data_IF_185716641376
#
_entry.id   IF_185716641376
#
_cell.length_a   1.000
_cell.length_b   1.000
_cell.length_c   1.000
_cell.angle_alpha   90.00
_cell.angle_beta   90.00
_cell.angle_gamma   90.00
#
_symmetry.space_group_name_H-M   'P 1'
#
loop_
_entity.id
_entity.type
_entity.pdbx_description
1 polymer ?
#
# COMPACT_ATOMS: atom_id res chain seq x y z
N UNK A 1 34.28 3.99 34.42
CA UNK A 1 33.58 3.00 34.58
C UNK A 1 33.00 2.91 33.05
N UNK A 2 33.29 2.11 32.42
CA UNK A 2 33.28 2.14 30.51
C UNK A 2 33.31 0.46 30.15
N UNK A 3 33.60 -0.22 30.96
CA UNK A 3 34.12 -1.78 30.63
C UNK A 3 32.83 -2.83 30.54
N UNK A 4 31.35 -2.58 30.40
CA UNK A 4 30.77 -3.84 30.31
C UNK A 4 29.23 -2.93 29.43
N UNK A 5 29.71 -2.33 27.88
CA UNK A 5 27.66 -2.10 27.27
C UNK A 5 28.30 -3.37 26.27
N UNK A 6 27.16 -4.09 26.72
CA UNK A 6 26.64 -5.38 25.68
C UNK A 6 26.83 -4.74 24.34
N UNK A 7 27.26 -5.56 23.54
CA UNK A 7 27.89 -4.61 22.11
C UNK A 7 26.32 -4.82 21.11
N UNK A 8 26.38 -3.35 20.99
CA UNK A 8 25.28 -2.51 20.23
C UNK A 8 25.32 -3.35 18.85
N UNK A 9 24.28 -4.42 18.36
CA UNK A 9 23.93 -4.71 17.15
C UNK A 9 23.36 -3.79 16.45
N UNK A 10 24.01 -3.67 15.23
CA UNK A 10 23.78 -2.77 14.17
C UNK A 10 22.36 -3.35 13.96
N UNK A 11 21.50 -1.94 13.87
CA UNK A 11 20.06 -2.36 13.56
C UNK A 11 19.95 -2.28 11.66
N UNK A 12 19.46 -3.65 11.16
CA UNK A 12 19.34 -3.77 9.87
C UNK A 12 18.55 -2.55 9.63
N UNK A 13 19.24 -2.41 8.05
CA UNK A 13 19.23 -1.24 7.68
C UNK A 13 17.69 -1.19 6.75
N UNK A 14 16.80 0.02 6.61
CA UNK A 14 15.53 0.26 6.17
C UNK A 14 15.17 -0.60 4.69
N UNK A 15 16.22 -0.78 3.99
CA UNK A 15 15.73 -1.47 3.11
C UNK A 15 16.25 -3.35 3.24
N UNK A 16 16.64 -3.32 4.38
CA UNK A 16 16.24 -5.20 4.26
C UNK A 16 14.95 -5.10 5.19
N UNK A 17 14.53 -4.03 6.08
CA UNK A 17 13.37 -4.31 6.37
C UNK A 17 12.43 -4.48 5.21
N UNK A 18 12.33 -3.11 4.48
CA UNK A 18 11.55 -3.37 3.13
C UNK A 18 11.68 -4.66 2.18
N UNK A 19 12.63 -5.14 2.20
CA UNK A 19 12.69 -6.30 1.29
C UNK A 19 12.33 -7.48 2.13
N UNK A 20 12.07 -7.41 3.48
CA UNK A 20 11.71 -8.52 4.29
C UNK A 20 9.95 -8.58 4.04
N UNK A 21 9.87 -7.36 4.10
CA UNK A 21 7.98 -6.90 4.33
C UNK A 21 8.02 -7.33 2.61
N UNK A 22 8.35 -6.92 2.00
CA UNK A 22 8.56 -7.79 0.07
C UNK A 22 8.03 -8.91 0.49
N UNK A 23 9.10 -9.74 0.68
CA UNK A 23 9.27 -11.09 0.87
C UNK A 23 8.13 -12.06 1.23
N UNK A 24 7.33 -11.11 2.42
CA UNK A 24 5.69 -11.66 2.91
C UNK A 24 4.90 -11.34 2.01
N UNK A 25 4.95 -9.68 1.97
CA UNK A 25 3.83 -9.07 1.40
C UNK A 25 2.96 -9.98 -0.63
N UNK A 26 4.59 -9.99 -1.44
CA UNK A 26 4.41 -10.04 -2.49
C UNK A 26 3.84 -11.64 -2.50
N UNK A 27 4.09 -12.56 -1.66
CA UNK A 27 3.51 -14.01 -1.72
C UNK A 27 1.83 -13.74 -1.26
N UNK A 28 1.83 -12.58 -0.64
CA UNK A 28 0.36 -12.97 0.03
C UNK A 28 -0.54 -12.18 -1.02
N UNK A 29 -0.28 -11.18 -1.82
CA UNK A 29 -0.63 -10.43 -2.83
C UNK A 29 -0.63 -11.75 -3.87
N UNK A 30 -0.08 -12.35 -4.47
CA UNK A 30 -0.43 -13.14 -5.63
C UNK A 30 -1.03 -14.30 -4.94
N UNK A 31 -0.82 -15.06 -3.68
CA UNK A 31 -2.19 -16.19 -3.63
C UNK A 31 -3.58 -15.38 -3.48
N UNK A 32 -3.67 -14.33 -3.03
CA UNK A 32 -4.83 -13.92 -2.86
C UNK A 32 -5.53 -13.21 -4.71
N UNK A 33 -4.90 -12.60 -5.07
CA UNK A 33 -4.94 -13.39 -7.08
C UNK A 33 -5.66 -14.69 -7.51
N UNK A 34 -4.64 -15.36 -6.78
CA UNK A 34 -4.58 -16.96 -7.35
C UNK A 34 -5.90 -17.33 -6.66
N UNK A 35 -5.65 -17.08 -5.74
CA UNK A 35 -7.03 -17.63 -5.13
C UNK A 35 -8.62 -17.38 -5.41
N UNK A 36 -8.51 -16.14 -5.88
CA UNK A 36 -9.61 -14.72 -6.59
C UNK A 36 -10.32 -15.65 -7.82
N UNK A 37 -8.94 -16.12 -8.83
CA UNK A 37 -8.59 -16.29 -10.18
C UNK A 37 -8.48 -15.21 -11.05
N UNK A 38 -7.53 -15.01 -11.46
CA UNK A 38 -6.95 -13.90 -12.61
C UNK A 38 -8.10 -13.33 -13.28
N UNK A 39 -7.91 -12.10 -13.55
CA UNK A 39 -9.12 -11.51 -14.72
C UNK A 39 -8.58 -11.71 -16.13
N UNK A 40 -9.81 -12.32 -16.71
CA UNK A 40 -9.58 -12.94 -18.18
C UNK A 40 -8.93 -12.02 -19.10
N UNK A 41 -9.60 -10.61 -18.68
CA UNK A 41 -8.34 -10.05 -19.64
C UNK A 41 -7.24 -8.98 -19.26
N UNK A 42 -6.67 -9.51 -18.35
CA UNK A 42 -5.42 -9.06 -17.66
C UNK A 42 -4.85 -8.76 -18.47
N UNK A 43 -4.27 -9.62 -19.60
CA UNK A 43 -3.50 -9.34 -20.93
C UNK A 43 -3.62 -8.08 -22.04
N UNK A 44 -4.82 -8.39 -22.09
CA UNK A 44 -5.55 -7.02 -22.65
C UNK A 44 -5.47 -5.34 -21.92
N UNK A 45 -5.69 -5.86 -20.41
CA UNK A 45 -5.27 -4.56 -19.56
C UNK A 45 -4.06 -3.92 -19.29
N UNK A 46 -3.62 -5.27 -19.33
CA UNK A 46 -1.53 -4.31 -18.94
C UNK A 46 -0.84 -3.57 -20.44
N UNK A 47 -1.59 -4.13 -21.55
CA UNK A 47 -1.30 -3.26 -22.88
C UNK A 47 -1.93 -1.46 -22.83
N UNK A 48 -2.96 -1.43 -21.82
CA UNK A 48 -3.57 -0.10 -21.58
C UNK A 48 -2.65 0.89 -21.06
N UNK A 49 -2.39 1.73 -21.41
CA UNK A 49 -1.77 2.75 -20.52
C UNK A 49 -1.84 3.53 -19.33
N UNK A 50 -3.47 3.37 -19.00
CA UNK A 50 -4.05 4.14 -18.02
C UNK A 50 -3.80 3.22 -16.81
N UNK A 51 -3.82 1.75 -17.31
CA UNK A 51 -3.76 0.62 -16.40
C UNK A 51 -2.31 0.51 -16.15
N UNK A 52 -1.20 0.68 -16.41
CA UNK A 52 0.11 0.51 -15.99
C UNK A 52 0.31 1.88 -15.27
N UNK A 53 -0.30 3.34 -15.81
CA UNK A 53 0.61 4.07 -14.84
C UNK A 53 -0.30 4.18 -13.49
N UNK A 54 -1.35 3.82 -13.93
CA UNK A 54 -1.92 3.44 -12.14
C UNK A 54 -1.81 2.39 -11.52
N UNK A 55 -0.74 1.42 -11.97
CA UNK A 55 -0.47 0.15 -11.06
C UNK A 55 1.17 0.88 -10.70
N UNK A 56 2.06 1.39 -12.00
CA UNK A 56 3.20 2.16 -11.11
C UNK A 56 3.09 3.02 -10.53
N UNK A 57 1.98 3.71 -10.25
CA UNK A 57 1.94 5.23 -8.78
C UNK A 57 1.52 4.40 -7.69
N UNK A 58 0.59 3.34 -7.76
CA UNK A 58 0.19 2.33 -6.67
C UNK A 58 1.57 1.45 -6.00
N UNK A 59 1.90 1.22 -6.65
CA UNK A 59 3.38 0.38 -6.54
C UNK A 59 4.77 1.29 -5.89
N UNK A 60 4.91 2.53 -6.73
CA UNK A 60 5.59 3.19 -5.74
C UNK A 60 5.28 4.03 -4.53
N UNK A 61 4.15 4.39 -4.63
CA UNK A 61 3.57 4.69 -3.27
C UNK A 61 3.53 3.40 -2.43
N UNK A 62 3.39 2.32 -2.45
CA UNK A 62 3.78 1.27 -1.59
C UNK A 62 5.06 1.05 -1.17
N UNK A 63 5.70 1.09 -2.43
CA UNK A 63 7.35 1.06 -2.06
C UNK A 63 8.05 2.33 -0.96
N UNK A 64 7.51 3.21 -1.94
CA UNK A 64 8.44 4.70 -0.80
C UNK A 64 7.52 4.47 0.48
N UNK A 65 6.22 4.51 0.45
CA UNK A 65 5.45 4.49 1.91
C UNK A 65 6.05 3.77 2.77
N UNK A 66 6.52 2.22 2.63
CA UNK A 66 7.19 1.24 3.73
C UNK A 66 8.54 1.79 3.90
N UNK A 67 9.46 2.10 2.81
CA UNK A 67 10.54 2.58 3.10
C UNK A 67 10.86 3.85 3.83
N UNK A 68 9.63 4.54 4.08
CA UNK A 68 9.54 6.07 4.59
C UNK A 68 9.15 5.48 6.07
N UNK A 69 8.13 5.00 6.34
CA UNK A 69 7.87 3.87 7.81
C UNK A 69 9.15 2.96 8.32
N UNK A 70 10.14 2.78 7.61
CA UNK A 70 11.11 1.55 8.52
C UNK A 70 11.96 2.68 8.57
N UNK A 71 12.18 4.14 7.85
CA UNK A 71 13.23 4.81 7.90
C UNK A 71 12.98 5.54 9.52
N UNK A 72 11.15 6.36 9.56
CA UNK A 72 10.93 6.90 10.99
C UNK A 72 10.77 6.68 12.06
N UNK A 73 11.89 5.29 12.16
CA UNK A 73 12.57 5.08 14.17
C UNK A 73 13.95 5.47 13.87
N UNK A 74 14.54 6.22 12.68
CA UNK A 74 15.89 6.36 12.63
C UNK A 74 16.55 7.57 12.86
N UNK A 75 17.19 8.02 13.78
CA UNK A 75 17.48 9.32 14.42
C UNK A 75 18.58 10.31 13.10
N UNK A 76 19.20 8.59 12.24
CA UNK A 76 20.34 8.51 11.47
C UNK A 76 19.45 9.25 9.74
N UNK A 77 18.33 9.31 9.83
CA UNK A 77 17.67 9.29 8.20
C UNK A 77 17.43 10.65 8.17
N UNK A 78 17.28 11.31 7.17
CA UNK A 78 17.63 13.17 6.53
C UNK A 78 16.11 13.10 7.13
N UNK A 79 15.07 13.88 7.28
CA UNK A 79 13.55 14.26 7.50
C UNK A 79 13.21 14.26 6.12
N UNK A 80 13.65 14.86 4.72
CA UNK A 80 13.30 15.04 3.20
C UNK A 80 12.80 13.52 3.23
N UNK A 81 13.38 11.93 3.36
CA UNK A 81 12.87 11.15 3.29
C UNK A 81 11.28 10.69 3.82
N UNK A 82 10.74 11.43 4.82
CA UNK A 82 9.23 11.47 5.28
C UNK A 82 8.28 12.22 5.04
N UNK A 83 8.81 13.23 3.64
CA UNK A 83 7.62 13.57 2.83
C UNK A 83 7.70 13.24 1.65
N UNK A 84 8.60 12.22 1.30
CA UNK A 84 8.51 11.77 -0.21
C UNK A 84 7.28 10.37 -0.48
N UNK A 85 6.85 10.05 0.71
CA UNK A 85 5.81 9.08 0.62
C UNK A 85 3.98 9.96 0.20
N UNK A 86 4.06 11.24 1.19
CA UNK A 86 3.15 12.31 0.75
C UNK A 86 2.97 12.79 -0.49
N UNK A 87 4.03 12.57 -1.09
CA UNK A 87 4.22 13.23 -2.69
C UNK A 87 3.66 11.97 -3.80
N UNK A 88 4.13 10.97 -3.07
CA UNK A 88 3.80 9.76 -4.43
C UNK A 88 1.93 9.41 -4.06
N UNK A 89 1.69 9.62 -2.70
CA UNK A 89 0.31 9.08 -2.59
C UNK A 89 -0.66 10.65 -3.07
N UNK A 90 0.17 11.61 -2.79
CA UNK A 90 -1.08 12.86 -3.44
C UNK A 90 -0.67 12.50 -5.37
N UNK A 91 -0.05 11.70 -6.08
CA UNK A 91 0.35 11.55 -7.45
C UNK A 91 -1.00 10.57 -7.74
N UNK A 92 -0.67 9.63 -6.60
CA UNK A 92 -1.58 8.31 -6.85
C UNK A 92 -2.93 8.78 -6.25
N UNK A 93 -3.74 9.13 -5.67
CA UNK A 93 -4.88 9.83 -5.20
C UNK A 93 -5.05 10.63 -6.17
N UNK A 94 -4.41 11.61 -6.88
CA UNK A 94 -5.08 12.31 -8.33
C UNK A 94 -5.40 11.47 -9.28
N UNK A 95 -4.60 10.37 -9.71
CA UNK A 95 -5.00 8.90 -10.72
C UNK A 95 -5.98 8.40 -9.82
N UNK A 96 -6.70 8.11 -9.06
CA UNK A 96 -7.64 7.24 -8.87
C UNK A 96 -8.83 8.51 -8.98
N UNK A 97 -8.54 9.57 -8.54
CA UNK A 97 -9.80 10.46 -8.68
C UNK A 97 -9.74 10.83 -10.05
N UNK A 98 -9.16 11.03 -10.51
CA UNK A 98 -9.16 11.10 -12.61
C UNK A 98 -9.94 9.77 -12.71
N UNK A 99 -9.42 8.57 -12.32
CA UNK A 99 -10.38 7.83 -13.03
C UNK A 99 -12.01 7.41 -12.45
N UNK A 100 -12.03 7.83 -11.60
CA UNK A 100 -13.63 8.02 -10.97
C UNK A 100 -14.36 8.92 -11.56
N UNK A 101 -13.88 9.82 -12.16
CA UNK A 101 -14.39 10.94 -13.03
C UNK A 101 -14.49 10.80 -14.05
N UNK A 102 -13.21 10.17 -14.66
CA UNK A 102 -13.99 9.85 -15.93
C UNK A 102 -14.77 8.52 -16.23
N UNK A 103 -15.07 7.88 -15.67
CA UNK A 103 -15.97 6.79 -14.95
C UNK A 103 -17.42 7.32 -14.77
N UNK A 104 -17.37 8.68 -13.95
CA UNK A 104 -18.74 8.97 -13.54
C UNK A 104 -19.38 9.43 -14.97
N UNK A 105 -18.47 10.53 -15.58
CA UNK A 105 -19.00 11.23 -16.77
C UNK A 105 -19.10 9.66 -17.81
N UNK A 106 -18.59 9.01 -18.21
CA UNK A 106 -19.26 7.87 -18.98
C UNK A 106 -20.56 7.29 -18.65
N UNK A 107 -20.84 6.95 -17.55
CA UNK A 107 -21.86 6.65 -16.91
C UNK A 107 -22.58 7.03 -16.46
N UNK A 108 -22.74 8.30 -16.81
CA UNK A 108 -23.75 9.91 -16.22
C UNK A 108 -23.98 9.72 -14.59
N UNK A 109 -23.04 9.34 -14.16
CA UNK A 109 -23.16 9.21 -12.68
C UNK A 109 -23.58 8.10 -12.18
N UNK A 110 -23.99 6.72 -12.90
CA UNK A 110 -24.51 5.21 -12.27
C UNK A 110 -23.30 4.66 -11.76
N UNK A 111 -21.49 5.18 -12.29
CA UNK A 111 -20.49 4.48 -11.64
C UNK A 111 -20.69 5.60 -10.12
N UNK A 112 -20.94 6.14 -9.33
CA UNK A 112 -20.73 6.89 -8.15
C UNK A 112 -21.78 5.55 -7.14
N UNK A 113 -22.70 5.08 -7.77
CA UNK A 113 -23.57 3.78 -6.92
C UNK A 113 -22.50 2.58 -5.94
N UNK A 114 -21.99 3.08 -4.99
CA UNK A 114 -21.63 1.73 -4.19
C UNK A 114 -21.93 0.35 -4.45
N UNK A 115 -21.37 -0.03 -5.47
CA UNK A 115 -21.56 -1.84 -5.22
C UNK A 115 -20.70 -2.38 -4.37
N UNK A 116 -21.09 -2.78 -3.64
CA UNK A 116 -20.51 -4.12 -2.51
C UNK A 116 -20.61 -5.66 -2.98
N UNK A 117 -19.20 -5.62 -3.85
CA UNK A 117 -19.71 -7.23 -3.90
C UNK A 117 -18.27 -8.33 -2.43
N UNK A 118 -19.88 -8.94 -2.33
CA UNK A 118 -19.05 -9.41 -0.76
C UNK A 118 -17.80 -10.22 -1.34
N UNK A 119 -17.58 -11.09 -2.37
CA UNK A 119 -16.52 -12.01 -2.41
C UNK A 119 -15.12 -10.98 -2.55
N UNK A 120 -15.23 -9.66 -2.63
CA UNK A 120 -14.00 -8.21 -2.61
C UNK A 120 -13.62 -8.31 -0.86
N UNK A 121 -14.49 -8.37 0.11
CA UNK A 121 -13.97 -8.14 1.23
C UNK A 121 -13.34 -8.61 1.80
N UNK A 122 -12.80 -10.24 1.66
CA UNK A 122 -12.18 -10.91 2.37
C UNK A 122 -10.86 -11.02 1.92
N UNK A 123 -10.78 -10.80 0.09
CA UNK A 123 -9.69 -10.27 -0.42
C UNK A 123 -8.87 -9.24 0.06
N UNK A 124 -9.91 -7.92 -0.02
CA UNK A 124 -9.27 -6.87 0.33
C UNK A 124 -8.45 -6.28 1.72
N UNK A 125 -9.15 -7.63 3.00
CA UNK A 125 -9.05 -7.35 4.09
C UNK A 125 -7.80 -8.19 4.03
N UNK A 126 -7.38 -9.64 3.47
CA UNK A 126 -6.15 -10.00 3.59
C UNK A 126 -4.82 -9.63 2.87
N UNK A 127 -5.22 -8.78 1.65
CA UNK A 127 -4.04 -7.85 0.81
C UNK A 127 -3.80 -6.65 2.11
N UNK A 128 -4.28 -6.33 2.46
CA UNK A 128 -4.03 -5.19 3.86
C UNK A 128 -3.96 -5.50 4.97
N UNK A 129 -4.43 -6.16 5.65
CA UNK A 129 -4.21 -6.45 7.24
C UNK A 129 -2.81 -7.37 7.28
N UNK A 130 -2.56 -8.30 6.54
CA UNK A 130 -1.32 -8.88 6.42
C UNK A 130 0.01 -8.38 5.82
N UNK A 131 -0.16 -7.42 4.89
CA UNK A 131 1.14 -6.15 5.13
C UNK A 131 0.84 -5.28 6.40
N UNK A 132 -0.23 -4.96 6.80
CA UNK A 132 0.14 -3.99 8.05
C UNK A 132 0.11 -4.55 9.28
N UNK A 133 -0.01 -6.22 9.91
CA UNK A 133 0.42 -6.81 10.30
C UNK A 133 2.14 -7.19 10.72
N UNK A 134 2.76 -7.22 9.04
CA UNK A 134 4.38 -8.19 9.18
C UNK A 134 4.54 -6.60 9.31
N UNK A 135 3.91 -5.05 8.78
CA UNK A 135 4.80 -4.01 8.97
C UNK A 135 4.68 -3.59 10.73
N UNK A 136 3.64 -3.74 11.40
CA UNK A 136 3.75 -3.51 12.82
C UNK A 136 4.83 -4.68 13.58
N UNK A 137 4.80 -5.58 12.97
CA UNK A 137 5.77 -6.69 13.84
C UNK A 137 7.49 -6.45 13.50
N UNK A 138 7.57 -6.08 12.39
CA UNK A 138 9.00 -5.38 12.09
C UNK A 138 9.48 -3.80 12.97
N UNK A 139 8.02 -3.11 13.47
CA UNK A 139 8.64 -2.04 13.95
C UNK A 139 8.76 -2.24 15.49
N UNK A 140 7.18 -3.29 16.06
CA UNK A 140 7.65 -3.47 17.61
C UNK A 140 8.99 -3.64 17.85
N UNK A 141 9.68 -4.42 16.74
CA UNK A 141 10.93 -5.18 17.56
C UNK A 141 12.20 -4.37 17.98
N UNK A 142 11.71 -2.72 17.69
CA UNK A 142 12.58 -1.80 17.69
C UNK A 142 12.04 -0.60 18.65
N UNK A 143 13.95 -0.47 19.55
CA UNK A 143 13.44 0.28 20.85
C UNK A 143 12.75 2.01 21.06
N UNK A 144 13.07 2.34 19.78
CA UNK A 144 12.38 3.77 19.39
C UNK A 144 12.04 4.11 18.02
N UNK A 145 10.76 4.87 17.86
CA UNK A 145 10.38 5.20 16.85
C UNK A 145 9.03 6.07 16.76
N UNK A 146 9.21 7.54 15.59
CA UNK A 146 8.14 8.27 15.54
C UNK A 146 6.93 7.47 15.32
N UNK A 147 5.79 6.51 16.38
CA UNK A 147 4.55 5.90 15.98
C UNK A 147 3.73 6.21 15.40
N UNK A 148 3.47 7.68 15.00
CA UNK A 148 2.46 8.06 14.11
C UNK A 148 3.02 8.38 12.63
N UNK A 149 4.17 8.86 12.48
CA UNK A 149 4.40 9.17 11.39
C UNK A 149 4.38 7.34 10.62
N UNK A 150 4.92 6.45 11.05
CA UNK A 150 5.61 5.41 11.24
C UNK A 150 4.08 4.45 10.94
N UNK A 151 3.27 4.42 11.34
CA UNK A 151 2.04 3.93 11.54
C UNK A 151 1.20 4.63 10.15
N UNK A 152 0.97 6.00 10.03
CA UNK A 152 0.67 6.30 8.67
C UNK A 152 1.09 5.88 7.23
N UNK A 153 2.72 6.28 7.17
CA UNK A 153 3.24 5.64 6.31
C UNK A 153 2.92 4.01 6.21
N UNK A 154 2.82 3.30 7.19
CA UNK A 154 2.27 1.77 7.39
C UNK A 154 1.25 1.29 6.52
N UNK A 155 0.27 2.40 6.72
CA UNK A 155 -1.00 2.65 6.53
C UNK A 155 -1.26 2.77 5.02
N UNK A 156 -0.80 3.85 4.30
CA UNK A 156 -0.47 4.08 3.47
C UNK A 156 0.32 2.86 2.40
N UNK A 157 1.03 2.61 3.16
CA UNK A 157 1.20 1.21 1.93
C UNK A 157 0.85 0.21 2.10
N UNK A 158 0.04 -0.29 3.48
CA UNK A 158 -0.63 -1.62 3.20
C UNK A 158 -1.89 -0.87 2.03
N UNK A 159 -2.25 0.05 2.21
CA UNK A 159 -3.34 0.25 1.34
C UNK A 159 -3.31 0.13 -0.12
N UNK A 160 -1.94 0.70 -0.40
CA UNK A 160 -1.29 0.96 -1.92
C UNK A 160 -0.66 -0.60 -2.25
N UNK A 161 -0.60 -1.53 -1.69
CA UNK A 161 -0.17 -2.58 -1.72
C UNK A 161 -1.24 -3.79 -2.34
N UNK A 162 -2.43 -3.13 -1.47
CA UNK A 162 -4.29 -3.93 -1.57
C UNK A 162 -4.68 -3.30 -2.88
N UNK A 163 -4.38 -2.06 -3.55
CA UNK A 163 -4.82 -1.31 -4.62
C UNK A 163 -3.61 -2.03 -5.90
N UNK A 164 -2.85 -2.36 -5.54
CA UNK A 164 -1.90 -3.53 -6.77
C UNK A 164 -2.75 -4.22 -6.94
N UNK A 165 -3.07 -5.29 -5.53
CA UNK A 165 -3.57 -6.70 -6.09
C UNK A 165 -4.81 -6.31 -6.66
N UNK A 166 -5.74 -5.89 -6.25
CA UNK A 166 -7.37 -5.81 -6.52
C UNK A 166 -7.52 -5.66 -8.44
N UNK A 167 -6.85 -4.86 -9.23
CA UNK A 167 -7.43 -4.97 -10.45
C UNK A 167 -6.90 -5.92 -11.67
N UNK A 168 -6.13 -7.20 -10.56
CA UNK A 168 -5.35 -8.17 -11.34
C UNK A 168 -7.06 -9.36 -10.91
N UNK A 169 -7.48 -9.19 -10.25
CA UNK A 169 -9.27 -10.16 -10.27
C UNK A 169 -10.55 -9.16 -10.10
N UNK A 170 -10.05 -8.20 -10.29
CA UNK A 170 -11.61 -7.41 -10.32
C UNK A 170 -11.48 -6.29 -11.42
N UNK A 171 -12.30 -6.30 -12.31
CA UNK A 171 -12.61 -4.71 -13.16
C UNK A 171 -12.59 -3.47 -12.56
N UNK A 172 -12.89 -2.28 -12.83
CA UNK A 172 -12.89 -1.08 -12.64
C UNK A 172 -13.65 -0.04 -11.45
N UNK A 173 -14.79 -1.07 -11.98
CA UNK A 173 -16.21 -1.10 -11.38
C UNK A 173 -16.51 -0.65 -9.67
N UNK A 174 -15.29 -1.22 -9.23
CA UNK A 174 -15.38 -1.14 -7.54
C UNK A 174 -14.64 0.19 -6.78
N UNK A 175 -14.09 0.70 -7.72
CA UNK A 175 -13.15 2.59 -7.47
C UNK A 175 -13.45 3.02 -6.39
N UNK A 176 -14.85 3.57 -6.54
CA UNK A 176 -15.42 4.42 -5.68
C UNK A 176 -15.27 3.58 -4.21
N UNK A 177 -15.47 2.51 -3.92
CA UNK A 177 -15.44 1.63 -2.56
C UNK A 177 -14.37 1.07 -2.38
N UNK A 178 -13.11 1.13 -3.21
CA UNK A 178 -11.79 1.19 -2.86
C UNK A 178 -11.21 2.39 -2.26
N UNK A 179 -11.41 3.43 -2.77
CA UNK A 179 -11.24 4.98 -2.58
C UNK A 179 -11.72 5.56 -1.19
N UNK A 180 -13.26 4.51 -0.77
CA UNK A 180 -13.34 5.04 0.32
C UNK A 180 -12.92 3.82 1.42
N UNK A 181 -12.96 2.74 1.33
CA UNK A 181 -12.11 2.17 2.02
C UNK A 181 -10.66 2.13 2.54
N UNK A 182 -9.66 2.61 1.20
CA UNK A 182 -8.25 2.32 1.31
C UNK A 182 -8.15 3.80 1.69
N UNK A 183 -8.77 4.84 1.58
CA UNK A 183 -8.66 6.17 2.15
C UNK A 183 -9.10 6.22 3.15
N UNK A 184 -9.98 5.96 3.37
CA UNK A 184 -10.62 5.55 4.84
C UNK A 184 -9.87 5.51 5.71
N UNK A 185 -9.36 4.18 5.59
CA UNK A 185 -8.12 3.59 6.90
C UNK A 185 -7.28 4.41 6.77
N UNK A 186 -6.36 4.74 6.00
CA UNK A 186 -5.39 5.79 6.01
C UNK A 186 -5.37 7.16 6.92
N UNK A 187 -6.81 7.49 6.88
CA UNK A 187 -7.13 8.85 7.77
C UNK A 187 -7.55 8.49 8.82
N UNK A 188 -7.68 7.28 8.91
CA UNK A 188 -8.17 6.70 10.61
C UNK A 188 -6.65 6.57 11.37
N UNK A 189 -5.72 6.89 11.09
CA UNK A 189 -4.64 6.48 11.63
C UNK A 189 -3.79 8.14 11.75
#
# INVERSE_FOLDING_TARGET
>A
MTQNLPPVRRASSPSALLLRWLLITAPVLVLVVWIMGPLPSLTTQITQPRFIRAELLAGVTCLVSAYAAFSAGRPDEPAWKLWLPFIAFGLWLAELGRQCFVLSVQTKGAALVLHTDFMCIPAIALAGLIPALAMVWFLRRRAAFRLTHASLCGAMAAAAAAEVALPLFHAAETMMMVLVWQMGSVVLF
#
